data_IF_973512887867
#
_entry.id   IF_973512887867
#
_cell.length_a   1.000
_cell.length_b   1.000
_cell.length_c   1.000
_cell.angle_alpha   90.00
_cell.angle_beta   90.00
_cell.angle_gamma   90.00
#
_symmetry.space_group_name_H-M   'P 1'
#
loop_
_entity.id
_entity.type
_entity.pdbx_description
1 polymer ?
#
# COMPACT_ATOMS: atom_id res chain seq x y z
N UNK A 1 -19.91 16.57 30.62
CA UNK A 1 -18.54 17.68 30.66
C UNK A 1 -17.99 17.70 28.86
N UNK A 2 -18.54 18.86 28.59
CA UNK A 2 -18.94 19.04 27.01
C UNK A 2 -17.35 19.81 26.67
N UNK A 3 -16.49 19.62 25.83
CA UNK A 3 -15.46 20.52 25.30
C UNK A 3 -15.40 20.68 23.86
N UNK A 4 -16.62 21.92 23.38
CA UNK A 4 -15.85 22.16 21.49
C UNK A 4 -14.76 23.94 22.15
N UNK A 5 -13.95 23.32 21.11
CA UNK A 5 -13.18 23.95 20.47
C UNK A 5 -12.76 24.58 19.14
N UNK A 6 -13.54 25.42 18.44
CA UNK A 6 -13.49 26.08 16.93
C UNK A 6 -11.92 26.57 17.06
N UNK A 7 -11.39 26.70 15.82
CA UNK A 7 -10.71 27.63 15.37
C UNK A 7 -9.94 27.06 14.34
N UNK A 8 -10.75 27.39 12.61
CA UNK A 8 -10.32 28.38 11.80
C UNK A 8 -8.39 28.93 11.77
N UNK A 9 -8.20 28.68 10.91
CA UNK A 9 -6.74 28.96 9.75
C UNK A 9 -6.09 27.86 10.08
N UNK A 10 -5.74 27.81 8.35
CA UNK A 10 -5.27 28.57 7.41
C UNK A 10 -5.72 27.95 6.13
N UNK A 11 -6.53 28.24 5.44
CA UNK A 11 -6.74 28.57 3.54
C UNK A 11 -5.39 29.28 3.26
N UNK A 12 -4.30 28.73 2.91
CA UNK A 12 -4.08 29.65 1.92
C UNK A 12 -2.34 29.44 1.88
N UNK A 13 -2.16 28.45 0.94
CA UNK A 13 -1.01 27.76 0.35
C UNK A 13 -0.82 27.18 -1.27
N UNK A 14 -2.10 27.05 -1.84
CA UNK A 14 -2.75 26.41 -3.11
C UNK A 14 -2.89 27.75 -4.17
N UNK A 15 -2.54 28.88 -3.67
CA UNK A 15 -3.41 29.99 -4.96
C UNK A 15 -1.78 31.29 -4.87
N UNK A 16 -0.92 30.54 -4.76
CA UNK A 16 0.98 31.06 -4.80
C UNK A 16 1.14 30.79 -6.52
N UNK A 17 0.45 30.03 -7.06
CA UNK A 17 1.27 29.61 -8.42
C UNK A 17 0.55 29.71 -9.79
N UNK A 18 -1.00 30.49 -9.77
CA UNK A 18 -1.93 30.54 -10.65
C UNK A 18 -1.97 32.29 -11.25
N UNK A 19 -0.74 32.53 -12.10
CA UNK A 19 -1.02 33.52 -12.86
C UNK A 19 0.17 34.06 -13.55
N UNK A 20 0.95 33.75 -14.59
CA UNK A 20 1.08 34.90 -15.70
C UNK A 20 1.74 34.90 -17.19
N UNK A 21 1.39 35.12 -17.86
CA UNK A 21 1.48 33.89 -19.03
C UNK A 21 2.58 34.52 -20.23
N UNK A 22 3.09 33.61 -20.80
CA UNK A 22 4.10 33.45 -22.00
C UNK A 22 3.58 34.73 -23.16
N UNK A 23 4.69 36.06 -23.16
CA UNK A 23 4.77 36.91 -23.87
C UNK A 23 5.80 36.68 -25.05
N UNK A 24 5.37 36.10 -26.45
CA UNK A 24 6.65 36.09 -27.38
C UNK A 24 6.65 37.24 -27.74
N UNK A 25 7.90 37.83 -28.03
CA UNK A 25 7.95 39.40 -28.90
C UNK A 25 9.22 38.93 -30.21
N UNK A 26 9.23 38.55 -30.87
CA UNK A 26 10.03 38.86 -32.11
C UNK A 26 10.29 40.34 -32.21
N UNK A 27 11.87 40.88 -32.23
CA UNK A 27 12.20 41.99 -33.11
C UNK A 27 13.44 41.78 -34.20
N UNK A 28 12.53 41.40 -35.27
CA UNK A 28 13.88 41.88 -36.24
C UNK A 28 14.08 43.42 -36.62
N UNK A 29 14.53 44.25 -36.69
CA UNK A 29 14.61 45.51 -37.06
C UNK A 29 16.14 45.68 -37.97
N UNK A 30 16.02 46.11 -39.17
CA UNK A 30 17.08 46.20 -40.96
C UNK A 30 17.65 47.55 -40.11
N UNK A 31 18.71 48.18 -40.95
CA UNK A 31 19.53 48.74 -41.96
C UNK A 31 19.01 50.56 -41.45
N UNK A 32 20.61 50.82 -41.80
CA UNK A 32 20.46 52.48 -42.43
C UNK A 32 21.92 52.90 -42.17
N UNK A 33 23.00 52.73 -43.10
CA UNK A 33 23.61 53.71 -43.90
C UNK A 33 24.40 54.89 -43.67
N UNK A 34 25.86 55.03 -43.73
CA UNK A 34 26.83 55.94 -43.87
C UNK A 34 26.38 57.39 -44.44
N UNK A 35 27.00 58.66 -44.29
CA UNK A 35 28.00 58.68 -45.33
C UNK A 35 29.42 59.19 -44.84
N UNK A 36 30.06 58.50 -45.46
CA UNK A 36 31.19 59.64 -46.55
C UNK A 36 32.18 60.72 -45.66
N UNK A 37 33.48 60.30 -45.51
CA UNK A 37 34.65 61.32 -46.08
C UNK A 37 35.82 61.53 -44.92
N UNK A 38 37.33 61.74 -45.49
CA UNK A 38 38.12 62.13 -45.23
C UNK A 38 39.66 61.32 -44.98
N UNK A 39 40.34 61.71 -45.94
CA UNK A 39 41.86 61.32 -45.98
C UNK A 39 42.28 62.30 -45.00
N UNK A 40 43.12 61.98 -44.54
CA UNK A 40 44.49 62.55 -44.23
C UNK A 40 45.70 61.81 -43.23
N UNK A 41 46.91 61.95 -43.69
CA UNK A 41 47.69 61.08 -42.98
C UNK A 41 48.35 61.91 -41.56
N UNK A 42 48.76 60.99 -40.86
CA UNK A 42 49.57 61.40 -39.32
C UNK A 42 50.22 60.74 -38.91
N UNK A 43 51.60 60.18 -39.40
CA UNK A 43 52.34 59.51 -38.51
C UNK A 43 52.64 60.18 -37.13
N UNK A 44 51.50 59.66 -36.23
CA UNK A 44 52.14 59.89 -34.94
C UNK A 44 53.45 58.99 -34.77
N UNK A 45 54.36 59.64 -34.67
CA UNK A 45 55.63 59.06 -34.08
C UNK A 45 55.60 58.41 -32.91
N UNK A 46 55.52 57.10 -32.79
CA UNK A 46 55.15 56.70 -31.36
C UNK A 46 56.87 56.57 -30.79
N UNK A 47 56.83 57.40 -29.76
CA UNK A 47 58.44 57.45 -28.92
C UNK A 47 57.96 56.46 -28.19
N UNK A 48 58.43 55.03 -28.49
CA UNK A 48 58.38 54.11 -27.89
C UNK A 48 59.16 54.15 -26.64
N UNK A 49 58.94 54.59 -25.54
CA UNK A 49 59.39 54.10 -24.38
C UNK A 49 59.60 52.59 -23.77
N UNK A 50 60.27 51.82 -23.93
CA UNK A 50 60.58 50.30 -24.04
C UNK A 50 60.08 49.64 -22.71
N UNK A 51 59.70 50.68 -21.61
CA UNK A 51 59.07 50.29 -20.67
C UNK A 51 57.99 49.81 -20.53
N UNK A 52 57.23 50.87 -20.72
CA UNK A 52 55.54 50.82 -20.48
C UNK A 52 54.98 50.14 -21.89
N UNK A 53 55.00 49.29 -22.76
CA UNK A 53 54.43 48.55 -23.73
C UNK A 53 54.40 47.21 -23.37
N UNK A 54 55.94 46.41 -22.88
CA UNK A 54 56.08 45.30 -21.93
C UNK A 54 55.48 45.01 -20.80
N UNK A 55 55.31 45.91 -20.68
CA UNK A 55 54.31 45.87 -19.10
C UNK A 55 53.18 45.74 -18.92
N UNK A 56 52.64 46.80 -19.94
CA UNK A 56 51.03 46.80 -20.36
C UNK A 56 50.39 45.30 -20.83
N UNK A 57 51.65 44.48 -21.81
CA UNK A 57 51.52 43.33 -22.40
C UNK A 57 51.33 42.11 -21.03
N UNK A 58 52.13 42.96 -20.27
CA UNK A 58 52.53 41.32 -18.87
C UNK A 58 50.92 41.64 -18.05
N UNK A 59 50.68 43.14 -17.70
CA UNK A 59 49.75 43.10 -16.98
C UNK A 59 48.74 42.67 -17.74
N UNK A 60 48.32 43.15 -19.46
CA UNK A 60 47.09 42.46 -19.88
C UNK A 60 47.03 40.95 -19.61
N UNK A 61 48.42 40.11 -19.67
CA UNK A 61 48.75 38.48 -19.92
C UNK A 61 48.13 38.43 -18.39
N UNK A 62 48.28 39.00 -17.17
CA UNK A 62 48.03 38.67 -15.76
C UNK A 62 46.58 39.00 -15.59
N UNK A 63 46.17 39.90 -16.13
CA UNK A 63 44.49 40.06 -15.88
C UNK A 63 44.01 39.09 -16.74
N UNK A 64 44.38 38.40 -17.99
CA UNK A 64 43.49 37.80 -18.30
C UNK A 64 43.87 36.11 -18.20
N UNK A 65 44.89 35.91 -17.06
CA UNK A 65 45.18 34.64 -16.33
C UNK A 65 43.62 35.06 -15.08
N UNK A 66 44.10 35.89 -14.58
CA UNK A 66 43.17 36.34 -13.03
C UNK A 66 41.19 35.55 -13.73
N UNK A 67 41.37 36.24 -14.96
CA UNK A 67 39.37 36.54 -15.34
C UNK A 67 39.59 35.28 -15.89
N UNK A 68 40.66 34.04 -16.25
CA UNK A 68 40.10 32.95 -16.40
C UNK A 68 39.83 31.65 -15.48
N UNK A 69 40.99 32.30 -14.29
CA UNK A 69 41.03 31.51 -13.07
C UNK A 69 39.37 31.85 -12.58
N UNK A 70 39.52 33.23 -12.21
CA UNK A 70 37.74 33.57 -11.74
C UNK A 70 36.57 32.97 -12.47
N UNK A 71 36.52 32.90 -13.47
CA UNK A 71 35.28 31.69 -14.39
C UNK A 71 35.48 30.45 -14.23
N UNK A 72 36.66 29.52 -14.23
CA UNK A 72 36.60 28.79 -13.78
C UNK A 72 36.26 28.15 -12.47
N UNK A 73 36.08 28.87 -11.26
CA UNK A 73 35.90 28.34 -10.15
C UNK A 73 34.06 28.50 -10.08
N UNK A 74 33.44 29.72 -10.33
CA UNK A 74 32.51 29.72 -10.47
C UNK A 74 31.60 28.75 -11.56
N UNK A 75 32.41 27.81 -12.79
CA UNK A 75 31.71 26.99 -13.78
C UNK A 75 32.26 25.79 -12.96
N UNK A 76 32.80 25.71 -12.26
CA UNK A 76 33.11 23.88 -11.55
C UNK A 76 32.15 24.16 -10.03
N UNK A 77 31.72 25.08 -9.36
CA UNK A 77 30.51 25.08 -8.72
C UNK A 77 29.47 24.84 -8.77
N UNK A 78 29.56 25.72 -10.17
CA UNK A 78 27.83 25.13 -10.53
C UNK A 78 27.43 24.31 -11.67
N UNK A 79 28.90 23.10 -11.68
CA UNK A 79 28.90 21.79 -12.63
C UNK A 79 28.12 21.30 -10.68
N UNK A 80 29.24 20.92 -9.65
CA UNK A 80 29.05 20.18 -8.54
C UNK A 80 27.52 20.31 -8.05
N UNK A 81 26.89 21.80 -7.84
CA UNK A 81 25.61 22.44 -7.78
C UNK A 81 24.58 21.44 -8.44
N UNK A 82 24.88 21.39 -9.89
CA UNK A 82 23.99 20.69 -10.85
C UNK A 82 23.95 19.03 -10.66
N UNK A 83 25.12 18.88 -10.11
CA UNK A 83 25.82 17.13 -9.60
C UNK A 83 24.51 16.84 -8.20
N UNK A 84 24.92 17.65 -7.38
CA UNK A 84 23.95 17.51 -5.88
C UNK A 84 22.57 18.15 -6.13
N UNK A 85 22.08 18.50 -7.14
CA UNK A 85 19.96 18.48 -7.83
C UNK A 85 19.92 17.08 -8.47
N UNK A 86 20.52 16.80 -9.23
CA UNK A 86 20.57 15.80 -9.75
C UNK A 86 20.21 14.49 -8.44
N UNK A 87 20.97 14.66 -8.03
CA UNK A 87 21.23 13.40 -6.73
C UNK A 87 20.22 13.40 -6.27
N UNK A 88 20.14 14.51 -5.40
CA UNK A 88 19.13 14.77 -4.71
C UNK A 88 17.03 14.87 -5.14
N UNK A 89 17.27 14.74 -6.59
CA UNK A 89 15.79 15.35 -7.48
C UNK A 89 15.64 13.26 -7.71
N UNK A 90 16.60 12.39 -7.61
CA UNK A 90 16.73 10.81 -8.11
C UNK A 90 16.62 10.02 -6.16
N UNK A 91 16.75 11.06 -5.32
CA UNK A 91 16.33 10.69 -4.19
C UNK A 91 15.07 10.65 -3.47
N UNK A 92 14.59 11.96 -3.64
CA UNK A 92 13.38 12.40 -3.96
C UNK A 92 12.54 11.47 -4.79
N UNK A 93 12.60 10.98 -5.94
CA UNK A 93 11.37 10.31 -6.67
C UNK A 93 11.71 8.87 -6.43
N UNK A 94 12.67 8.71 -5.74
CA UNK A 94 13.08 6.97 -4.84
C UNK A 94 11.74 6.94 -3.30
N UNK A 95 11.84 8.45 -3.13
CA UNK A 95 10.86 8.40 -1.53
C UNK A 95 9.92 8.55 -2.02
N UNK A 96 9.41 9.08 -3.00
CA UNK A 96 7.88 9.61 -3.59
C UNK A 96 7.30 7.75 -3.75
N UNK A 97 7.78 7.16 -4.77
CA UNK A 97 7.86 5.71 -5.04
C UNK A 97 7.75 4.76 -3.71
N UNK A 98 8.71 5.12 -2.71
CA UNK A 98 8.41 4.01 -1.79
C UNK A 98 7.03 4.47 -0.69
N UNK A 99 6.66 5.78 -0.44
CA UNK A 99 5.28 6.55 0.15
C UNK A 99 3.90 5.85 -0.91
N UNK A 100 4.26 5.49 -2.22
CA UNK A 100 3.13 5.07 -2.94
C UNK A 100 3.40 3.80 -2.38
N UNK A 101 4.13 3.12 -2.68
CA UNK A 101 4.11 1.49 -2.15
C UNK A 101 3.89 1.23 -0.64
N UNK A 102 3.87 2.01 0.34
CA UNK A 102 3.74 2.34 1.60
C UNK A 102 1.88 2.52 1.50
N UNK A 103 1.29 3.43 0.97
CA UNK A 103 -0.20 3.55 1.15
C UNK A 103 -0.79 2.48 0.39
N UNK A 104 -0.34 1.76 -0.64
CA UNK A 104 -0.85 0.18 -1.22
C UNK A 104 -1.07 -0.84 -0.43
N UNK A 105 0.28 -1.09 0.54
CA UNK A 105 0.67 -1.60 1.82
C UNK A 105 -0.19 -1.71 2.67
N UNK A 106 -0.46 -0.63 3.32
CA UNK A 106 -1.44 -0.12 4.21
C UNK A 106 -2.92 -0.58 3.82
N UNK A 107 -3.03 0.28 2.71
CA UNK A 107 -4.82 -0.18 2.13
C UNK A 107 -4.98 -1.77 1.99
N UNK A 108 -4.24 -2.65 1.23
CA UNK A 108 -4.23 -4.29 1.27
C UNK A 108 -4.05 -4.80 3.20
N UNK A 109 -3.45 -4.33 3.64
CA UNK A 109 -3.58 -4.52 5.19
C UNK A 109 -5.18 -4.21 5.48
N UNK A 110 -5.77 -3.12 5.47
CA UNK A 110 -6.41 -2.81 5.88
C UNK A 110 -7.70 -4.44 5.53
N UNK A 111 -7.71 -4.28 4.18
CA UNK A 111 -8.58 -5.64 3.55
C UNK A 111 -8.31 -6.46 3.58
N UNK A 112 -7.45 -7.35 4.60
CA UNK A 112 -6.76 -8.48 4.74
C UNK A 112 -7.50 -8.12 6.24
N UNK A 113 -7.21 -7.27 7.15
CA UNK A 113 -7.92 -7.25 8.36
C UNK A 113 -9.28 -7.69 8.48
N UNK A 114 -10.06 -6.92 7.27
CA UNK A 114 -11.67 -6.77 7.18
C UNK A 114 -12.30 -8.10 6.21
N UNK A 115 -11.42 -8.59 5.52
CA UNK A 115 -11.38 -9.94 5.14
C UNK A 115 -11.25 -11.24 6.52
N UNK A 116 -10.48 -11.19 7.09
CA UNK A 116 -10.43 -12.19 8.44
C UNK A 116 -11.14 -11.94 9.65
N UNK A 117 -11.86 -10.85 9.46
CA UNK A 117 -13.10 -10.35 10.40
C UNK A 117 -14.59 -11.16 9.54
N UNK A 118 -14.69 -11.06 8.55
CA UNK A 118 -15.65 -11.35 7.90
C UNK A 118 -15.67 -12.95 8.01
N UNK A 119 -14.55 -13.77 8.03
CA UNK A 119 -14.13 -14.99 7.89
C UNK A 119 -14.72 -15.58 9.22
N UNK A 120 -14.16 -15.06 10.41
CA UNK A 120 -14.25 -14.90 11.47
C UNK A 120 -15.92 -15.04 11.75
N UNK A 121 -16.86 -14.07 11.25
CA UNK A 121 -17.98 -13.89 11.56
C UNK A 121 -19.05 -15.34 11.37
N UNK A 122 -18.61 -15.33 9.39
CA UNK A 122 -19.33 -16.74 9.35
C UNK A 122 -18.80 -17.92 9.68
N UNK A 123 -17.62 -18.25 10.35
CA UNK A 123 -17.42 -19.73 11.08
C UNK A 123 -18.02 -19.54 11.71
N UNK A 124 -18.33 -18.26 12.95
CA UNK A 124 -19.46 -18.84 14.32
C UNK A 124 -20.70 -19.05 13.45
N UNK A 125 -21.35 -18.23 12.53
CA UNK A 125 -22.57 -18.52 11.98
C UNK A 125 -23.14 -19.95 11.53
N UNK A 126 -21.49 -20.27 10.42
CA UNK A 126 -21.85 -22.11 10.56
C UNK A 126 -21.67 -22.79 11.43
N UNK A 127 -20.74 -22.55 12.67
CA UNK A 127 -20.87 -23.28 13.89
C UNK A 127 -22.26 -23.07 14.84
N UNK A 128 -22.61 -22.06 14.75
CA UNK A 128 -24.34 -22.42 15.16
C UNK A 128 -25.28 -22.82 14.33
N UNK A 129 -25.46 -22.57 13.26
CA UNK A 129 -26.37 -23.43 12.29
C UNK A 129 -26.00 -25.12 12.38
N UNK A 130 -24.79 -25.51 12.29
CA UNK A 130 -24.62 -26.89 12.26
C UNK A 130 -24.98 -27.48 14.05
N UNK A 131 -24.37 -26.59 15.02
CA UNK A 131 -24.92 -27.23 16.54
C UNK A 131 -26.64 -26.83 16.22
N UNK A 132 -27.15 -25.99 15.44
CA UNK A 132 -28.61 -25.97 15.79
C UNK A 132 -28.97 -27.04 14.73
N UNK A 133 -28.44 -27.57 13.87
CA UNK A 133 -29.22 -28.41 13.03
C UNK A 133 -28.81 -30.18 13.71
N UNK A 134 -27.70 -30.04 14.64
CA UNK A 134 -27.22 -31.62 15.37
C UNK A 134 -27.83 -31.31 16.91
N UNK A 135 -28.69 -30.90 17.21
CA UNK A 135 -29.60 -30.57 18.50
C UNK A 135 -30.59 -31.46 18.89
N UNK A 136 -31.14 -31.88 17.98
CA UNK A 136 -31.97 -33.27 17.60
C UNK A 136 -31.24 -34.29 17.79
N UNK A 137 -29.52 -34.20 17.14
CA UNK A 137 -28.60 -35.95 17.19
C UNK A 137 -28.79 -36.18 18.70
N UNK A 138 -28.86 -37.72 18.66
CA UNK A 138 -28.75 -38.28 20.36
C UNK A 138 -27.33 -39.54 19.80
N UNK A 139 -26.46 -39.05 20.22
CA UNK A 139 -25.38 -40.20 19.95
C UNK A 139 -25.18 -41.38 21.01
N UNK A 140 -25.72 -42.61 20.80
CA UNK A 140 -25.54 -43.62 21.80
C UNK A 140 -24.48 -44.45 21.46
N UNK A 141 -23.58 -44.47 22.52
CA UNK A 141 -22.03 -45.07 22.61
C UNK A 141 -22.15 -46.65 23.22
N UNK A 142 -20.93 -47.41 22.80
CA UNK A 142 -21.10 -48.79 23.35
C UNK A 142 -22.21 -49.89 23.02
N UNK A 143 -22.75 -49.86 22.48
CA UNK A 143 -24.09 -50.71 22.17
C UNK A 143 -22.99 -51.18 20.80
N UNK A 144 -22.91 -53.19 21.21
CA UNK A 144 -22.31 -53.71 20.41
C UNK A 144 -23.69 -54.43 19.37
N UNK A 145 -22.77 -54.89 17.98
CA UNK A 145 -23.62 -55.07 16.76
C UNK A 145 -24.58 -56.09 17.16
N UNK A 146 -24.23 -57.55 17.69
CA UNK A 146 -24.65 -58.71 18.19
C UNK A 146 -25.80 -58.66 19.38
N UNK A 147 -26.11 -57.46 19.98
CA UNK A 147 -26.73 -57.45 21.05
C UNK A 147 -28.37 -56.74 20.52
N UNK A 148 -28.04 -56.37 19.36
CA UNK A 148 -29.68 -55.40 18.85
C UNK A 148 -30.01 -56.99 18.07
N UNK A 149 -31.14 -57.23 18.30
CA UNK A 149 -32.51 -58.40 17.74
C UNK A 149 -33.19 -57.40 17.03
N UNK A 150 -33.53 -57.29 15.82
CA UNK A 150 -33.84 -56.77 14.88
C UNK A 150 -33.78 -55.31 14.55
N UNK A 151 -34.65 -54.44 13.93
CA UNK A 151 -34.74 -52.77 13.26
C UNK A 151 -33.92 -52.32 14.89
N UNK A 152 -33.36 -51.29 14.56
CA UNK A 152 -32.24 -50.61 14.94
C UNK A 152 -33.11 -49.63 15.72
N UNK A 153 -33.93 -48.77 15.56
CA UNK A 153 -35.24 -48.03 15.81
C UNK A 153 -35.88 -48.34 17.21
N UNK A 154 -36.02 -49.74 17.21
CA UNK A 154 -37.17 -50.62 18.14
C UNK A 154 -36.53 -50.84 19.25
N UNK A 155 -35.10 -50.90 18.98
CA UNK A 155 -34.09 -50.82 19.77
C UNK A 155 -33.88 -49.58 20.66
N UNK A 156 -33.85 -48.16 19.96
CA UNK A 156 -33.35 -47.14 20.73
C UNK A 156 -34.88 -46.49 21.44
N UNK A 157 -35.80 -47.15 21.19
CA UNK A 157 -37.15 -46.86 21.52
C UNK A 157 -37.27 -47.38 22.89
N UNK A 158 -37.38 -48.62 22.96
CA UNK A 158 -37.19 -49.71 23.94
C UNK A 158 -36.18 -49.03 24.91
N UNK A 159 -35.04 -48.47 24.68
CA UNK A 159 -33.74 -48.05 25.45
C UNK A 159 -34.48 -46.75 26.20
N UNK A 160 -35.02 -46.07 25.67
CA UNK A 160 -35.56 -44.86 26.10
C UNK A 160 -36.07 -45.14 27.02
N UNK A 161 -37.57 -45.49 26.94
CA UNK A 161 -38.37 -45.95 27.72
C UNK A 161 -37.80 -46.21 28.81
N UNK A 162 -36.90 -47.05 29.15
CA UNK A 162 -35.96 -48.03 30.09
C UNK A 162 -35.18 -47.09 30.68
N UNK A 163 -34.50 -46.03 30.33
CA UNK A 163 -33.67 -44.81 30.65
C UNK A 163 -34.11 -44.04 31.45
N UNK A 164 -36.23 -43.59 30.51
CA UNK A 164 -36.36 -42.23 31.02
C UNK A 164 -38.14 -42.46 30.90
N UNK A 165 -38.61 -43.94 32.24
CA UNK A 165 -40.21 -44.33 32.07
C UNK A 165 -41.09 -43.29 32.11
N UNK A 166 -40.36 -42.30 32.90
CA UNK A 166 -41.19 -40.67 32.92
C UNK A 166 -42.23 -40.54 31.28
N UNK A 167 -41.37 -41.01 30.34
CA UNK A 167 -41.37 -40.88 28.70
C UNK A 167 -42.67 -42.03 28.37
N UNK A 168 -43.30 -42.87 28.91
CA UNK A 168 -43.86 -43.78 28.53
C UNK A 168 -44.71 -43.39 28.13
N UNK A 169 -45.59 -42.79 28.44
CA UNK A 169 -46.81 -42.37 28.04
C UNK A 169 -46.76 -41.00 26.69
N UNK A 170 -45.80 -40.74 26.07
CA UNK A 170 -45.40 -39.79 24.97
C UNK A 170 -45.30 -40.79 23.98
N UNK A 171 -45.51 -40.47 22.45
CA UNK A 171 -45.25 -40.81 21.67
C UNK A 171 -43.90 -40.70 21.06
N UNK A 172 -42.48 -41.27 20.98
CA UNK A 172 -41.50 -41.03 20.92
C UNK A 172 -41.07 -41.56 19.37
N UNK A 173 -40.93 -40.50 18.33
CA UNK A 173 -40.63 -40.43 16.94
C UNK A 173 -39.70 -39.96 16.65
N UNK A 174 -38.45 -40.75 15.75
CA UNK A 174 -37.63 -40.92 15.31
C UNK A 174 -37.71 -40.90 13.66
N UNK A 175 -36.82 -39.60 13.35
CA UNK A 175 -36.46 -39.46 11.98
C UNK A 175 -36.13 -40.08 11.46
N UNK A 176 -34.89 -40.23 11.91
CA UNK A 176 -33.37 -40.94 11.16
C UNK A 176 -32.69 -42.32 12.24
N UNK A 177 -32.26 -43.48 12.59
CA UNK A 177 -31.81 -44.29 13.56
C UNK A 177 -30.36 -44.85 12.07
N UNK A 178 -29.29 -44.88 12.70
CA UNK A 178 -28.48 -45.64 12.08
C UNK A 178 -26.82 -45.61 12.88
N UNK A 179 -26.24 -46.79 12.26
CA UNK A 179 -24.49 -46.48 13.01
C UNK A 179 -23.90 -45.13 12.01
N UNK A 180 -23.16 -45.19 13.28
CA UNK A 180 -21.90 -43.78 12.46
C UNK A 180 -21.06 -45.02 12.75
N UNK A 181 -20.35 -44.29 11.66
CA UNK A 181 -18.55 -44.45 10.98
C UNK A 181 -18.01 -45.52 10.51
N UNK A 182 -16.99 -46.06 9.63
CA UNK A 182 -16.95 -47.10 8.71
C UNK A 182 -17.17 -48.18 10.14
N UNK A 183 -17.34 -49.34 8.93
CA UNK A 183 -16.96 -50.78 9.54
C UNK A 183 -15.72 -51.19 10.48
N UNK A 184 -15.86 -51.40 12.00
CA UNK A 184 -14.81 -51.07 12.73
C UNK A 184 -13.44 -52.07 11.93
N UNK A 185 -12.30 -51.39 11.91
CA UNK A 185 -11.03 -51.52 12.12
C UNK A 185 -10.43 -52.61 12.86
N UNK A 186 -11.25 -52.82 13.86
CA UNK A 186 -10.54 -53.61 15.09
C UNK A 186 -11.79 -54.96 15.49
N UNK A 187 -11.67 -56.02 15.45
CA UNK A 187 -12.76 -57.02 16.31
C UNK A 187 -13.00 -56.70 17.26
N UNK A 188 -14.28 -56.38 17.39
CA UNK A 188 -15.28 -56.08 18.62
C UNK A 188 -15.45 -54.53 19.16
N UNK A 189 -14.74 -53.29 18.48
CA UNK A 189 -15.09 -52.39 18.81
C UNK A 189 -16.81 -51.51 18.78
N UNK A 190 -17.62 -51.70 19.37
CA UNK A 190 -18.99 -51.46 19.36
C UNK A 190 -18.85 -49.82 18.17
N UNK A 191 -19.62 -49.95 17.25
CA UNK A 191 -19.77 -48.98 16.31
C UNK A 191 -20.75 -47.53 17.07
N UNK A 192 -21.08 -46.63 17.27
CA UNK A 192 -21.99 -45.58 17.50
C UNK A 192 -23.54 -45.55 16.91
N UNK A 193 -24.39 -44.99 17.70
CA UNK A 193 -25.56 -45.05 16.96
C UNK A 193 -26.18 -43.66 16.95
N UNK A 194 -26.45 -43.12 15.92
CA UNK A 194 -26.79 -41.67 16.04
C UNK A 194 -28.42 -41.81 15.26
N UNK A 195 -29.06 -40.81 16.56
CA UNK A 195 -30.34 -40.95 15.81
C UNK A 195 -31.48 -39.35 15.96
N UNK A 196 -32.17 -39.30 14.88
CA UNK A 196 -32.67 -37.90 15.02
C UNK A 196 -33.99 -37.64 15.83
N UNK A 197 -34.13 -37.28 17.06
CA UNK A 197 -35.37 -37.18 17.90
C UNK A 197 -36.18 -36.14 17.16
N UNK A 198 -37.61 -36.45 16.98
CA UNK A 198 -38.54 -35.59 16.33
C UNK A 198 -39.25 -35.12 17.39
N UNK A 199 -39.58 -33.58 17.14
CA UNK A 199 -40.10 -32.82 18.54
C UNK A 199 -41.58 -32.34 17.06
#
# INVERSE_FOLDING_TARGET
MVIQKQSKKDSSLRDLFAKTPAKKQDSTYEVGTDPGGGSSGGAVEQDANPVTKAFIEQLLGVLREDHAALRQEPATTVKELKGEVAELGQRVDMVERTCDIQEELDHHRQEIIALQDRNRVLQHRLEDLENRSRRSNIGIRGVPAQTIVGPLENFVIRLFRYVAPALDNQDIILDCTHRTGCPSQSPGQPQDILTYLHY
#
